data_IF_738986032342
#
_entry.id   IF_738986032342
#
_cell.length_a   1.000
_cell.length_b   1.000
_cell.length_c   1.000
_cell.angle_alpha   90.00
_cell.angle_beta   90.00
_cell.angle_gamma   90.00
#
_symmetry.space_group_name_H-M   'P 1'
#
loop_
_entity.id
_entity.type
_entity.pdbx_description
1 polymer ?
#
# COMPACT_ATOMS: atom_id res chain seq x y z
N UNK A 1 -12.26 -3.25 -5.62
CA UNK A 1 -11.25 -2.40 -5.16
C UNK A 1 -11.86 -2.00 -3.79
N UNK A 2 -10.94 -2.33 -2.98
CA UNK A 2 -10.93 -1.83 -1.56
C UNK A 2 -9.74 -0.73 -1.52
N UNK A 3 -10.38 0.01 -0.56
CA UNK A 3 -10.02 1.82 -0.12
C UNK A 3 -9.05 1.47 1.19
N UNK A 4 -8.39 1.26 1.58
CA UNK A 4 -8.11 1.54 3.14
C UNK A 4 -6.91 2.66 3.31
N UNK A 5 -7.59 3.72 3.84
CA UNK A 5 -7.19 5.58 3.83
C UNK A 5 -6.05 5.34 4.98
N UNK A 6 -6.74 4.55 5.73
CA UNK A 6 -5.52 4.51 7.31
C UNK A 6 -5.42 5.70 7.91
N UNK A 7 -4.33 6.14 8.15
CA UNK A 7 -3.88 7.18 9.09
C UNK A 7 -3.04 8.37 8.95
N UNK A 8 -2.57 9.15 9.36
CA UNK A 8 -1.98 10.62 8.84
C UNK A 8 -2.71 11.04 7.69
N UNK A 9 -1.60 11.36 6.97
CA UNK A 9 -1.71 11.38 5.66
C UNK A 9 -2.42 10.80 4.73
N UNK A 10 -2.85 9.54 4.81
CA UNK A 10 -3.35 8.31 4.10
C UNK A 10 -5.08 9.38 3.45
N UNK A 11 -5.92 9.12 4.72
CA UNK A 11 -6.96 9.75 3.85
C UNK A 11 -7.11 10.97 3.15
N UNK A 12 -5.74 12.03 2.89
CA UNK A 12 -5.90 13.01 2.35
C UNK A 12 -5.68 12.32 1.06
N UNK A 13 -4.53 11.73 0.95
CA UNK A 13 -3.84 11.12 -0.67
C UNK A 13 -4.57 9.94 -1.06
N UNK A 14 -5.69 8.94 -0.27
CA UNK A 14 -6.58 8.05 -0.64
C UNK A 14 -8.29 9.01 -1.71
N UNK A 15 -8.44 10.39 -0.85
CA UNK A 15 -9.33 10.82 -1.50
C UNK A 15 -9.30 11.51 -2.86
N UNK A 16 -7.53 11.65 -3.24
CA UNK A 16 -7.15 12.31 -4.37
C UNK A 16 -6.80 11.17 -5.20
N UNK A 17 -6.27 10.13 -4.59
CA UNK A 17 -5.86 8.75 -5.55
C UNK A 17 -7.25 8.28 -6.19
N UNK A 18 -8.29 8.15 -5.40
CA UNK A 18 -9.07 7.20 -5.87
C UNK A 18 -10.03 7.84 -6.79
N UNK A 19 -10.16 8.75 -6.79
CA UNK A 19 -11.11 9.69 -8.22
C UNK A 19 -10.24 9.66 -9.28
N UNK A 20 -8.65 9.47 -9.32
CA UNK A 20 -8.19 9.30 -10.25
C UNK A 20 -7.84 8.06 -10.92
N UNK A 21 -7.73 6.64 -9.80
CA UNK A 21 -7.90 5.53 -10.61
C UNK A 21 -9.01 5.23 -11.35
N UNK A 22 -10.32 5.61 -11.03
CA UNK A 22 -11.51 5.35 -11.35
C UNK A 22 -11.53 6.29 -13.05
N UNK A 23 -11.20 7.27 -13.11
CA UNK A 23 -10.90 8.11 -14.35
C UNK A 23 -10.39 7.13 -15.15
N UNK A 24 -8.92 6.87 -14.78
CA UNK A 24 -7.68 6.54 -15.52
C UNK A 24 -8.20 5.35 -16.02
N UNK A 25 -8.88 4.34 -15.30
CA UNK A 25 -10.17 3.10 -15.63
C UNK A 25 -11.27 3.21 -16.52
N UNK A 26 -11.37 3.90 -16.29
CA UNK A 26 -13.22 4.47 -17.42
C UNK A 26 -12.03 4.85 -19.21
N UNK A 27 -10.87 5.34 -19.00
CA UNK A 27 -10.44 5.33 -20.40
C UNK A 27 -9.96 4.29 -21.30
N UNK A 28 -9.76 3.32 -20.18
CA UNK A 28 -10.03 1.72 -20.94
C UNK A 28 -10.25 0.92 -20.66
N UNK A 29 -12.22 1.41 -20.55
CA UNK A 29 -13.00 0.94 -20.46
C UNK A 29 -13.66 -0.23 -19.13
N UNK A 30 -12.69 -0.16 -18.12
CA UNK A 30 -12.43 -0.70 -17.02
C UNK A 30 -13.35 -0.30 -16.34
N UNK A 31 -14.20 -0.75 -15.56
CA UNK A 31 -15.18 -0.12 -13.98
C UNK A 31 -14.30 -0.34 -13.25
N UNK A 32 -14.05 0.46 -12.71
CA UNK A 32 -14.10 0.28 -10.78
C UNK A 32 -15.11 0.33 -9.83
N UNK A 33 -15.23 -0.23 -9.01
CA UNK A 33 -15.95 -1.03 -7.91
C UNK A 33 -15.10 -0.60 -6.46
N UNK A 34 -15.26 0.66 -5.77
CA UNK A 34 -14.52 1.08 -4.74
C UNK A 34 -15.54 0.93 -3.46
N UNK A 35 -14.91 0.25 -2.74
CA UNK A 35 -15.65 0.29 -1.36
C UNK A 35 -14.55 0.78 -0.15
N UNK A 36 -14.83 2.19 0.43
CA UNK A 36 -13.96 2.68 1.32
C UNK A 36 -14.45 1.56 2.68
N UNK A 37 -12.95 0.73 3.38
CA UNK A 37 -12.70 0.48 4.61
C UNK A 37 -12.08 1.14 5.96
N UNK A 38 -12.43 1.97 6.43
CA UNK A 38 -12.33 2.33 8.09
C UNK A 38 -11.48 1.71 8.84
N UNK A 39 -10.05 1.18 8.34
CA UNK A 39 -9.24 0.79 9.14
C UNK A 39 -7.76 1.43 9.16
N UNK A 40 -7.51 1.20 10.38
CA UNK A 40 -6.09 2.44 10.84
C UNK A 40 -6.29 2.38 12.36
N UNK A 41 -5.78 3.30 12.85
CA UNK A 41 -5.28 3.49 14.15
C UNK A 41 -6.79 4.67 14.51
N UNK A 42 -7.47 5.28 13.68
CA UNK A 42 -9.19 5.32 14.35
C UNK A 42 -10.06 4.53 14.90
N UNK A 43 -10.04 3.55 14.04
CA UNK A 43 -10.64 2.28 14.23
C UNK A 43 -9.78 1.66 15.84
N UNK A 44 -8.69 1.91 15.82
CA UNK A 44 -8.25 1.07 17.02
C UNK A 44 -9.01 2.23 18.40
N UNK A 45 -8.40 3.29 18.06
CA UNK A 45 -9.57 3.85 19.21
C UNK A 45 -11.02 3.65 19.65
N UNK A 46 -11.19 3.48 18.70
CA UNK A 46 -12.81 2.75 18.92
C UNK A 46 -12.93 1.54 19.26
N UNK A 47 -12.67 0.70 18.99
CA UNK A 47 -12.90 -0.95 18.77
C UNK A 47 -11.66 -1.55 19.43
N UNK A 48 -10.38 -1.05 19.28
CA UNK A 48 -9.16 -1.89 20.33
C UNK A 48 -8.41 -2.79 18.92
N UNK A 49 -9.09 -2.69 17.92
CA UNK A 49 -8.24 -3.29 16.91
C UNK A 49 -8.57 -2.34 15.46
N UNK A 50 -7.22 -2.23 15.00
CA UNK A 50 -7.08 -1.59 13.67
C UNK A 50 -7.21 -1.90 12.31
N UNK A 51 -7.83 -3.60 12.22
CA UNK A 51 -8.99 -4.29 11.50
C UNK A 51 -9.99 -5.08 12.11
N UNK A 52 -10.84 -5.23 11.49
CA UNK A 52 -11.82 -7.17 11.88
C UNK A 52 -10.89 -8.01 11.71
N UNK A 53 -11.27 -9.04 12.67
CA UNK A 53 -10.75 -10.07 12.71
C UNK A 53 -10.28 -10.94 11.80
N UNK A 54 -11.33 -10.91 10.69
CA UNK A 54 -11.73 -11.28 9.50
C UNK A 54 -11.31 -10.63 8.54
N UNK A 55 -10.77 -9.54 9.02
CA UNK A 55 -10.05 -8.32 7.69
C UNK A 55 -9.24 -9.17 6.38
N UNK A 56 -8.65 -10.34 6.69
CA UNK A 56 -7.71 -10.47 5.45
C UNK A 56 -8.86 -11.70 4.26
N UNK A 57 -10.09 -11.97 5.37
CA UNK A 57 -11.12 -12.86 4.67
C UNK A 57 -11.80 -11.85 3.32
N UNK A 58 -12.66 -10.94 4.36
CA UNK A 58 -13.05 -10.04 3.93
C UNK A 58 -11.94 -9.31 2.28
N UNK A 59 -10.77 -8.71 2.56
CA UNK A 59 -9.91 -8.15 1.60
C UNK A 59 -10.29 -8.96 -0.14
N UNK A 60 -10.27 -10.58 0.33
CA UNK A 60 -10.14 -11.66 -0.46
C UNK A 60 -11.36 -11.78 -1.71
N UNK A 61 -12.32 -10.73 -1.21
CA UNK A 61 -13.68 -10.23 -2.25
C UNK A 61 -13.49 -9.31 -2.92
N UNK A 62 -12.33 -8.56 -2.75
CA UNK A 62 -11.61 -7.79 -3.79
C UNK A 62 -10.24 -8.15 -5.05
N UNK A 63 -10.24 -7.47 -5.70
CA UNK A 63 -8.92 -8.11 -6.69
C UNK A 63 -7.72 -7.08 -6.47
N UNK A 64 -8.11 -6.15 -5.52
CA UNK A 64 -7.20 -5.00 -5.43
C UNK A 64 -7.68 -4.33 -4.28
N UNK A 65 -5.95 -3.79 -3.40
CA UNK A 65 -6.63 -2.89 -2.23
C UNK A 65 -5.57 -1.70 -2.34
N UNK A 66 -6.29 -0.15 -2.27
CA UNK A 66 -5.48 0.80 -2.33
C UNK A 66 -5.31 1.59 -0.82
N UNK A 67 -4.15 1.05 -0.39
CA UNK A 67 -3.88 1.00 1.40
C UNK A 67 -3.35 2.44 1.23
N UNK A 68 -3.48 3.45 1.88
CA UNK A 68 -2.64 4.82 2.56
C UNK A 68 -1.54 4.65 2.99
N UNK A 69 -1.41 5.70 4.30
CA UNK A 69 -0.54 5.04 5.54
C UNK A 69 -0.59 4.93 6.82
N UNK A 70 -0.32 3.92 7.26
CA UNK A 70 -0.53 3.71 9.19
C UNK A 70 0.28 3.87 10.18
N UNK A 71 0.04 4.64 10.99
CA UNK A 71 0.86 4.74 11.99
C UNK A 71 0.81 5.96 12.63
N UNK A 72 0.71 5.87 14.05
CA UNK A 72 0.03 7.45 14.56
C UNK A 72 1.22 7.67 16.07
N UNK A 73 1.52 8.62 15.97
CA UNK A 73 2.44 8.98 17.61
C UNK A 73 1.76 8.25 18.72
N UNK A 74 0.35 8.25 19.22
CA UNK A 74 -0.16 7.84 19.85
C UNK A 74 -0.78 6.90 20.17
N UNK A 75 -0.22 5.67 19.62
CA UNK A 75 -0.95 4.40 19.48
C UNK A 75 0.78 3.16 19.14
N UNK A 76 1.74 2.38 19.60
CA UNK A 76 2.70 1.48 19.70
C UNK A 76 2.39 1.34 18.44
N UNK A 77 4.08 0.82 17.52
CA UNK A 77 3.72 0.10 16.18
C UNK A 77 3.14 -1.47 16.04
N UNK A 78 3.51 -2.02 17.28
CA UNK A 78 3.09 -3.48 17.26
C UNK A 78 1.73 -3.50 17.31
N UNK A 79 0.96 -2.62 17.90
CA UNK A 79 -0.06 -2.75 17.53
C UNK A 79 -1.01 -2.17 16.13
N UNK A 80 -0.45 -0.94 15.44
CA UNK A 80 -0.81 -0.48 13.73
C UNK A 80 0.03 -1.17 13.12
N UNK A 81 0.96 -1.13 12.78
CA UNK A 81 1.48 -1.57 11.68
C UNK A 81 1.90 -3.57 11.50
N UNK A 82 1.97 -4.26 12.93
CA UNK A 82 1.66 -5.26 12.93
C UNK A 82 0.42 -6.01 12.65
N UNK A 83 -0.48 -5.25 13.60
CA UNK A 83 -1.81 -5.17 13.40
C UNK A 83 -2.76 -5.40 12.13
N UNK A 84 -2.32 -4.50 11.25
CA UNK A 84 -2.97 -4.39 9.96
C UNK A 84 -1.81 -4.69 8.76
N UNK A 85 -0.77 -3.61 8.27
CA UNK A 85 -0.43 -3.91 7.50
C UNK A 85 0.77 -5.55 6.92
N UNK A 86 1.40 -5.71 8.36
CA UNK A 86 2.48 -7.18 8.04
C UNK A 86 0.95 -8.18 8.29
N UNK A 87 0.23 -7.99 9.51
CA UNK A 87 -0.71 -9.60 9.32
C UNK A 87 -1.42 -9.75 7.64
N UNK A 88 -1.86 -8.41 7.66
CA UNK A 88 -2.17 -8.24 5.96
C UNK A 88 -1.49 -9.25 5.23
N UNK A 89 -0.16 -8.84 4.91
CA UNK A 89 0.57 -9.21 4.11
C UNK A 89 0.84 -10.67 4.38
N UNK A 90 1.01 -11.11 5.36
CA UNK A 90 1.31 -12.49 6.06
C UNK A 90 0.27 -13.65 5.24
N UNK A 91 -1.17 -12.85 5.95
CA UNK A 91 -2.24 -13.79 5.94
C UNK A 91 -2.76 -13.90 3.67
N UNK A 92 -2.43 -12.76 3.58
CA UNK A 92 -2.74 -12.94 1.77
C UNK A 92 -1.65 -13.25 1.06
N UNK A 93 -0.49 -13.48 1.52
CA UNK A 93 0.75 -14.28 1.00
C UNK A 93 1.29 -13.34 -0.13
N UNK A 94 0.58 -11.77 0.44
CA UNK A 94 2.09 -10.92 -0.61
C UNK A 94 3.73 -10.86 -0.51
N UNK A 95 4.08 -11.89 -0.98
CA UNK A 95 5.59 -11.70 -0.84
C UNK A 95 6.46 -11.14 -1.66
N UNK A 96 5.79 -10.32 -2.35
CA UNK A 96 6.64 -9.36 -3.53
C UNK A 96 6.60 -8.12 -2.98
N UNK A 97 7.22 -7.00 -2.58
CA UNK A 97 7.28 -5.34 -2.52
C UNK A 97 8.12 -4.87 -3.75
N UNK A 98 7.55 -4.99 -4.51
CA UNK A 98 8.00 -4.03 -5.78
C UNK A 98 7.92 -2.46 -5.42
N UNK A 99 9.22 -1.22 -5.43
CA UNK A 99 9.15 0.02 -5.25
C UNK A 99 10.03 0.83 -6.17
N UNK A 100 9.33 0.57 -7.46
CA UNK A 100 9.82 1.58 -8.51
C UNK A 100 10.38 2.56 -7.97
N UNK A 101 11.95 3.11 -8.24
CA UNK A 101 12.52 4.73 -7.93
C UNK A 101 13.08 5.25 -9.13
N UNK A 102 12.52 6.17 -9.51
CA UNK A 102 13.05 6.98 -10.93
C UNK A 102 12.83 8.42 -10.46
N UNK A 103 14.04 9.30 -10.88
CA UNK A 103 14.20 10.69 -11.00
C UNK A 103 13.73 10.90 -12.05
N UNK A 104 12.88 12.76 -12.26
CA UNK A 104 11.83 12.60 -13.44
C UNK A 104 13.03 14.03 -14.06
N UNK A 105 13.14 14.45 -15.16
CA UNK A 105 14.13 15.44 -16.15
C UNK A 105 13.78 16.44 -15.45
N UNK A 106 14.97 16.93 -15.32
CA UNK A 106 14.97 18.49 -14.45
C UNK A 106 14.96 18.34 -12.66
N UNK A 107 14.87 17.20 -12.16
CA UNK A 107 14.62 17.23 -10.58
C UNK A 107 16.26 16.32 -10.61
N UNK A 108 17.12 16.80 -9.32
CA UNK A 108 18.29 16.52 -9.03
C UNK A 108 18.13 15.28 -8.13
N UNK A 109 18.57 14.28 -8.22
CA UNK A 109 18.56 13.37 -7.25
C UNK A 109 19.58 13.82 -6.32
N UNK A 110 18.97 14.20 -4.69
CA UNK A 110 19.70 14.09 -3.69
C UNK A 110 20.81 13.52 -3.47
N UNK A 111 20.95 12.06 -4.06
CA UNK A 111 21.76 10.97 -3.83
C UNK A 111 22.99 11.09 -4.63
N UNK A 112 23.26 12.13 -5.38
CA UNK A 112 24.26 11.73 -6.95
C UNK A 112 25.59 12.66 -6.60
N UNK A 113 26.11 12.57 -5.61
CA UNK A 113 27.48 13.26 -5.01
C UNK A 113 28.28 12.02 -5.00
N UNK A 114 28.52 10.79 -5.88
CA UNK A 114 29.58 9.75 -5.98
C UNK A 114 29.40 8.64 -7.62
N UNK A 115 28.52 9.14 -8.05
CA UNK A 115 28.61 8.32 -9.25
C UNK A 115 28.05 9.03 -10.41
N UNK A 116 29.29 9.02 -11.05
CA UNK A 116 29.29 9.98 -12.57
C UNK A 116 27.97 9.46 -13.49
N UNK A 117 27.36 10.20 -14.07
CA UNK A 117 26.37 10.30 -15.74
C UNK A 117 25.94 8.94 -15.31
N UNK A 118 25.06 8.36 -15.21
CA UNK A 118 24.07 7.32 -16.30
C UNK A 118 22.54 7.51 -15.82
N UNK A 119 21.44 7.78 -16.44
CA UNK A 119 20.62 7.85 -16.88
C UNK A 119 19.61 5.96 -16.14
N UNK A 120 20.32 5.75 -15.20
CA UNK A 120 19.53 4.57 -14.51
C UNK A 120 18.65 4.60 -13.90
N UNK A 121 17.51 3.71 -14.82
CA UNK A 121 16.04 3.16 -13.79
C UNK A 121 16.38 1.74 -12.93
N UNK A 122 16.46 2.48 -11.70
CA UNK A 122 16.47 0.91 -10.64
C UNK A 122 15.14 0.79 -10.18
N UNK A 123 15.03 -0.53 -10.32
CA UNK A 123 13.81 -1.34 -9.80
C UNK A 123 14.45 -1.95 -8.53
N UNK A 124 13.92 -1.51 -7.54
CA UNK A 124 14.51 -2.46 -6.15
C UNK A 124 13.64 -3.16 -5.53
N UNK A 125 13.74 -4.33 -6.08
CA UNK A 125 12.73 -5.82 -5.58
C UNK A 125 13.20 -6.04 -4.35
N UNK A 126 12.39 -5.95 -3.22
CA UNK A 126 12.61 -6.65 -2.10
C UNK A 126 11.51 -7.56 -1.42
N UNK A 127 12.31 -9.08 -1.04
CA UNK A 127 11.51 -10.06 -0.80
C UNK A 127 11.33 -8.95 0.71
N UNK A 128 9.57 -9.27 1.03
CA UNK A 128 9.41 -8.73 2.15
C UNK A 128 8.73 -10.43 2.91
N UNK A 129 9.79 -11.63 2.74
CA UNK A 129 8.96 -12.51 3.43
C UNK A 129 10.34 -13.97 3.23
N UNK A 130 11.03 -13.70 4.37
CA UNK A 130 12.14 -14.73 4.30
C UNK A 130 11.71 -15.81 3.76
N UNK A 131 11.77 -16.98 3.01
CA UNK A 131 11.29 -17.78 2.57
C UNK A 131 11.04 -18.48 1.16
N UNK A 132 11.37 -19.27 0.23
CA UNK A 132 10.73 -19.14 -1.10
C UNK A 132 9.56 -19.82 -1.52
N UNK A 133 8.71 -19.46 -1.91
CA UNK A 133 7.49 -19.83 -2.99
C UNK A 133 7.70 -19.02 -4.19
N UNK A 134 7.47 -19.76 -5.17
CA UNK A 134 7.60 -19.60 -7.06
C UNK A 134 6.25 -18.94 -7.78
N UNK A 135 4.87 -19.19 -6.58
CA UNK A 135 3.68 -18.79 -7.43
C UNK A 135 2.83 -18.14 -6.61
N UNK A 136 2.78 -17.07 -6.85
CA UNK A 136 1.67 -15.51 -7.13
C UNK A 136 1.85 -14.43 -7.37
N UNK A 137 1.24 -14.02 -8.17
CA UNK A 137 0.37 -12.87 -8.15
C UNK A 137 1.01 -11.22 -7.41
N UNK A 138 1.14 -10.19 -8.39
CA UNK A 138 1.62 -8.77 -8.30
C UNK A 138 0.06 -7.73 -8.00
N UNK A 139 0.45 -6.92 -7.03
CA UNK A 139 -0.50 -6.14 -6.51
C UNK A 139 0.48 -4.48 -6.18
N UNK A 140 0.03 -3.31 -6.54
CA UNK A 140 0.70 -2.11 -6.46
C UNK A 140 0.58 -1.56 -5.13
N UNK A 141 2.04 -0.85 -4.47
CA UNK A 141 1.18 0.04 -3.71
C UNK A 141 2.12 1.44 -4.58
#
# INVERSE_FOLDING_TARGET
>A
MAVIPGDGVGPEIAEICQPALVAAAARHQVHLETSVLDWGGERYLREGAAMPADGATQLRAYDAALFGAVGRPDIPDHELVWGLIIKLRQELGLSVNLRPARSFPGYLRRTAETLGSAGGRAVRDRSSTSGPDPRRGALYC
#
